data_IF_005734255464
#
_entry.id   IF_005734255464
#
_cell.length_a   1.000
_cell.length_b   1.000
_cell.length_c   1.000
_cell.angle_alpha   90.00
_cell.angle_beta   90.00
_cell.angle_gamma   90.00
#
_symmetry.space_group_name_H-M   'P 1'
#
loop_
_entity.id
_entity.type
_entity.pdbx_description
1 polymer ?
#
# COMPACT_ATOMS: atom_id res chain seq x y z
N UNK A 1 -7.48 -14.90 23.38
CA UNK A 1 -7.23 -12.82 22.76
C UNK A 1 -6.12 -13.44 21.90
N UNK A 2 -6.35 -13.37 20.48
CA UNK A 2 -5.18 -13.54 19.35
C UNK A 2 -4.51 -12.19 19.37
N UNK A 3 -2.93 -12.29 19.22
CA UNK A 3 -2.14 -11.10 19.20
C UNK A 3 -1.91 -11.08 17.78
N UNK A 4 -2.20 -9.90 17.32
CA UNK A 4 -2.71 -9.29 15.84
C UNK A 4 -0.93 -9.11 15.42
N UNK A 5 -0.67 -10.02 14.43
CA UNK A 5 1.16 -9.71 13.88
C UNK A 5 0.82 -8.13 13.21
N UNK A 6 1.45 -7.46 13.97
CA UNK A 6 1.82 -6.16 13.09
C UNK A 6 3.15 -6.96 12.89
N UNK A 7 3.56 -6.91 11.62
CA UNK A 7 4.86 -7.08 10.99
C UNK A 7 5.71 -5.58 11.10
N UNK A 8 5.77 -6.05 12.35
CA UNK A 8 7.14 -4.82 12.48
C UNK A 8 8.06 -5.21 11.55
N UNK A 9 7.98 -4.61 10.06
CA UNK A 9 9.11 -4.64 9.04
C UNK A 9 9.85 -3.80 9.71
N UNK A 10 11.11 -4.47 10.92
CA UNK A 10 12.32 -3.72 10.86
C UNK A 10 13.51 -3.68 10.00
N UNK A 11 12.92 -3.21 8.57
CA UNK A 11 14.14 -3.08 7.41
C UNK A 11 14.78 -1.69 8.15
N UNK A 12 15.96 -2.41 9.27
CA UNK A 12 17.20 -1.72 9.48
C UNK A 12 18.14 -2.26 7.73
N UNK A 13 17.62 -1.05 7.17
CA UNK A 13 18.40 -0.50 5.86
C UNK A 13 19.39 -0.62 6.89
N UNK A 14 20.63 -0.57 6.94
CA UNK A 14 21.88 0.18 7.13
C UNK A 14 22.11 1.67 6.48
N UNK A 15 22.39 2.19 7.76
CA UNK A 15 22.49 3.96 7.37
C UNK A 15 23.37 4.14 6.41
N UNK A 16 22.41 4.22 5.13
CA UNK A 16 23.02 4.95 4.07
C UNK A 16 22.07 5.82 3.66
N UNK A 17 22.12 6.84 3.98
CA UNK A 17 21.70 8.15 3.67
C UNK A 17 21.94 8.39 2.21
N UNK A 18 20.74 8.58 1.19
CA UNK A 18 21.40 8.84 0.24
C UNK A 18 20.96 10.47 0.02
N UNK A 19 21.00 11.53 -0.37
CA UNK A 19 20.96 12.74 -0.34
C UNK A 19 20.16 12.94 -2.11
N UNK A 20 19.03 13.76 -2.61
CA UNK A 20 18.74 13.96 -3.21
C UNK A 20 18.56 15.43 -3.40
N UNK A 21 18.07 16.00 -4.69
CA UNK A 21 18.57 17.41 -4.50
C UNK A 21 16.59 17.87 -5.04
N UNK A 22 16.50 19.15 -4.31
CA UNK A 22 14.94 18.91 -4.74
C UNK A 22 15.37 20.11 -6.36
N UNK A 23 14.47 19.56 -6.49
CA UNK A 23 14.47 20.60 -8.45
C UNK A 23 13.75 21.87 -7.92
N UNK A 24 13.43 22.48 -8.90
CA UNK A 24 12.99 24.09 -9.07
C UNK A 24 11.79 23.90 -8.85
N UNK A 25 10.83 23.26 -9.14
CA UNK A 25 9.49 22.55 -8.54
C UNK A 25 9.17 22.07 -7.26
N UNK A 26 10.03 22.07 -6.53
CA UNK A 26 10.11 21.87 -5.13
C UNK A 26 9.91 20.13 -4.96
N UNK A 27 10.41 19.58 -5.75
CA UNK A 27 9.75 17.82 -5.81
C UNK A 27 10.94 17.19 -5.48
N UNK A 28 11.34 16.13 -5.05
CA UNK A 28 11.79 14.85 -5.05
C UNK A 28 12.27 13.88 -5.29
N UNK A 29 12.37 13.38 -6.49
CA UNK A 29 12.88 12.07 -6.80
C UNK A 29 13.09 10.99 -6.46
N UNK A 30 12.27 10.17 -5.74
CA UNK A 30 12.72 8.64 -5.20
C UNK A 30 13.41 7.93 -6.27
N UNK A 31 14.25 7.14 -5.23
CA UNK A 31 15.25 6.10 -6.27
C UNK A 31 14.05 5.20 -6.59
N UNK A 32 13.93 4.57 -8.08
CA UNK A 32 13.17 3.47 -8.34
C UNK A 32 12.72 2.22 -7.56
N UNK A 33 14.30 1.53 -6.86
CA UNK A 33 13.90 0.64 -6.11
C UNK A 33 13.42 1.18 -4.19
N UNK A 34 13.09 2.09 -4.49
CA UNK A 34 12.57 2.52 -3.29
C UNK A 34 10.94 2.75 -3.40
N UNK A 35 10.58 2.98 -4.52
CA UNK A 35 9.18 3.54 -5.37
C UNK A 35 8.49 1.46 -5.60
N UNK A 36 9.31 0.76 -6.03
CA UNK A 36 9.06 -0.58 -6.51
C UNK A 36 8.63 -1.58 -4.59
N UNK A 37 9.61 -1.23 -3.49
CA UNK A 37 9.61 -1.44 -2.34
C UNK A 37 8.11 -0.83 -1.78
N UNK A 38 7.82 0.18 -1.90
CA UNK A 38 6.77 1.41 -1.13
C UNK A 38 5.63 0.44 -2.60
N UNK A 39 5.58 -0.25 -3.66
CA UNK A 39 4.43 -0.68 -4.46
C UNK A 39 4.38 0.54 -4.91
N UNK A 40 4.45 1.63 -5.27
CA UNK A 40 3.92 2.84 -5.94
C UNK A 40 4.38 3.06 -7.21
N UNK A 41 3.44 3.58 -8.28
CA UNK A 41 3.75 4.32 -9.60
C UNK A 41 3.76 5.14 -10.05
N UNK A 42 3.88 5.60 -11.34
CA UNK A 42 3.20 7.31 -11.59
C UNK A 42 1.80 7.20 -11.68
N UNK A 43 1.24 8.29 -10.65
CA UNK A 43 -0.18 8.82 -10.87
C UNK A 43 -0.37 8.14 -9.17
N UNK A 44 0.09 7.71 -8.59
CA UNK A 44 -0.47 6.71 -7.28
C UNK A 44 0.18 8.00 -6.28
N UNK A 45 -0.44 8.02 -4.97
CA UNK A 45 -0.53 8.72 -4.22
C UNK A 45 0.45 8.23 -2.92
N UNK A 46 1.22 8.64 -2.39
CA UNK A 46 2.15 8.29 -0.90
C UNK A 46 1.78 9.38 0.15
N UNK A 47 1.25 8.54 0.70
CA UNK A 47 1.04 9.71 2.61
C UNK A 47 2.27 9.88 3.00
N UNK A 48 2.70 11.03 3.89
CA UNK A 48 3.42 11.72 4.40
C UNK A 48 3.24 12.30 5.49
N UNK A 49 3.56 11.31 6.61
CA UNK A 49 3.51 11.18 8.37
C UNK A 49 4.40 12.11 8.92
N UNK A 50 4.51 13.19 9.88
CA UNK A 50 5.26 13.79 10.13
C UNK A 50 5.39 13.01 12.12
N UNK A 51 6.65 12.50 12.04
CA UNK A 51 6.99 12.03 13.44
C UNK A 51 7.93 12.32 14.27
N UNK A 52 8.04 12.33 15.30
CA UNK A 52 9.18 12.86 16.52
C UNK A 52 10.90 13.09 15.62
N UNK A 53 11.20 12.07 14.72
CA UNK A 53 12.38 12.22 14.18
C UNK A 53 12.78 12.57 12.81
N UNK A 54 11.05 13.14 11.96
CA UNK A 54 11.03 13.38 10.94
C UNK A 54 9.68 12.90 10.20
N UNK A 55 9.73 12.43 9.08
CA UNK A 55 9.05 12.45 8.02
C UNK A 55 8.87 10.85 7.44
N UNK A 56 7.95 10.39 7.65
CA UNK A 56 7.46 8.90 7.35
C UNK A 56 7.02 8.62 5.64
N UNK A 57 6.72 8.12 4.90
CA UNK A 57 6.64 7.78 3.21
C UNK A 57 5.94 6.70 3.78
N UNK A 58 4.95 6.36 3.71
CA UNK A 58 3.53 5.02 3.40
C UNK A 58 2.90 5.14 1.64
N UNK A 59 3.27 4.20 1.64
CA UNK A 59 2.06 3.66 0.42
C UNK A 59 0.79 3.90 0.65
N UNK A 60 -0.11 4.27 -0.09
CA UNK A 60 -1.51 4.75 0.03
C UNK A 60 -2.30 4.13 0.62
N UNK A 61 -3.01 3.94 1.34
CA UNK A 61 -4.32 2.94 1.64
C UNK A 61 -5.02 2.47 0.54
N UNK A 62 -4.64 1.26 0.00
CA UNK A 62 -5.14 0.57 -0.72
C UNK A 62 -6.93 0.85 -1.26
N UNK A 63 -7.28 0.79 0.09
CA UNK A 63 -8.80 1.46 0.25
C UNK A 63 -9.60 2.61 1.21
N UNK A 64 -9.78 3.37 1.00
CA UNK A 64 -10.11 4.75 1.09
C UNK A 64 -11.77 4.48 0.96
N UNK A 65 -12.35 3.52 2.56
CA UNK A 65 -13.51 3.14 2.66
C UNK A 65 -14.72 4.15 2.85
N UNK A 66 -14.19 5.46 2.93
CA UNK A 66 -15.14 6.56 2.49
C UNK A 66 -15.58 6.92 1.42
N UNK A 67 -14.73 6.65 0.55
CA UNK A 67 -15.19 6.62 -1.05
C UNK A 67 -15.99 5.26 -1.86
N UNK A 68 -16.44 4.55 -0.77
CA UNK A 68 -16.97 3.44 -1.29
C UNK A 68 -18.75 3.94 -1.51
N UNK A 69 -18.56 5.23 -0.73
CA UNK A 69 -20.33 5.51 -1.15
C UNK A 69 -21.43 4.49 -1.31
N UNK A 70 -22.05 3.56 -1.95
CA UNK A 70 -23.14 2.52 -1.57
C UNK A 70 -22.91 1.48 -1.56
N UNK A 71 -21.67 1.15 -1.53
CA UNK A 71 -20.80 -0.29 -1.25
C UNK A 71 -19.88 0.30 -0.12
N UNK A 72 -20.50 0.78 0.99
CA UNK A 72 -19.51 0.44 2.09
C UNK A 72 -20.52 -0.28 2.90
N UNK A 73 -21.21 -0.57 3.44
CA UNK A 73 -22.11 -1.53 3.98
C UNK A 73 -22.60 -2.34 3.00
N UNK A 74 -21.65 -2.78 2.04
CA UNK A 74 -22.06 -4.68 1.74
C UNK A 74 -20.58 -4.83 1.44
N UNK A 75 -19.61 -4.16 1.61
CA UNK A 75 -17.91 -4.34 2.23
C UNK A 75 -17.57 -4.54 3.21
N UNK A 76 -17.92 -5.30 4.01
CA UNK A 76 -17.15 -5.70 5.61
C UNK A 76 -15.22 -5.37 5.88
N UNK A 77 -15.29 -4.52 6.35
CA UNK A 77 -13.93 -3.77 6.24
C UNK A 77 -13.22 -4.94 7.02
N UNK A 78 -13.62 -6.19 7.75
CA UNK A 78 -13.26 -7.16 8.68
C UNK A 78 -12.39 -8.36 7.50
N UNK A 79 -12.62 -8.47 6.34
CA UNK A 79 -12.36 -9.59 5.44
C UNK A 79 -10.89 -9.38 4.65
N UNK A 80 -10.05 -10.70 5.12
CA UNK A 80 -9.08 -10.54 4.34
C UNK A 80 -8.69 -10.68 2.92
N UNK A 81 -7.69 -10.02 2.52
CA UNK A 81 -7.94 -9.41 1.47
C UNK A 81 -7.49 -11.07 0.19
N UNK A 82 -8.45 -10.62 -0.73
CA UNK A 82 -8.59 -11.78 -1.79
C UNK A 82 -7.38 -12.45 -2.50
N UNK A 83 -7.06 -13.30 -2.25
CA UNK A 83 -6.07 -14.50 -2.52
C UNK A 83 -6.53 -14.80 -4.14
N UNK A 84 -6.05 -13.72 -5.09
CA UNK A 84 -5.97 -13.59 -6.32
C UNK A 84 -5.83 -14.84 -7.13
N UNK A 85 -4.37 -15.69 -6.29
CA UNK A 85 -3.89 -16.45 -6.87
C UNK A 85 -4.73 -18.18 -7.09
N UNK A 86 -5.21 -17.80 -5.27
CA UNK A 86 -6.32 -19.30 -5.15
C UNK A 86 -7.39 -18.96 -5.69
N UNK A 87 -8.12 -17.51 -5.61
CA UNK A 87 -9.44 -17.29 -6.74
C UNK A 87 -9.28 -17.88 -8.17
N UNK A 88 -8.10 -18.05 -8.75
CA UNK A 88 -7.72 -18.07 -9.98
C UNK A 88 -7.66 -19.70 -10.53
N UNK A 89 -7.58 -20.18 -9.49
CA UNK A 89 -7.29 -21.63 -9.56
C UNK A 89 -8.35 -22.57 -8.84
N UNK A 90 -9.48 -21.61 -8.73
CA UNK A 90 -10.64 -22.30 -8.33
C UNK A 90 -11.38 -22.63 -9.50
N UNK A 91 -12.17 -23.94 -9.54
CA UNK A 91 -13.27 -24.12 -10.63
C UNK A 91 -14.29 -23.54 -10.45
N UNK A 92 -14.12 -22.55 -11.81
CA UNK A 92 -15.16 -21.95 -12.52
C UNK A 92 -16.92 -22.65 -12.39
N UNK A 93 -17.69 -21.97 -11.72
CA UNK A 93 -18.50 -22.84 -12.07
C UNK A 93 -19.40 -22.28 -13.72
N UNK A 94 -19.64 -23.40 -14.34
CA UNK A 94 -19.73 -23.33 -16.21
C UNK A 94 -20.98 -22.42 -16.14
N UNK A 95 -22.01 -22.64 -15.22
CA UNK A 95 -23.28 -21.87 -15.58
C UNK A 95 -23.17 -20.35 -15.53
N UNK A 96 -22.34 -19.66 -14.91
CA UNK A 96 -21.92 -18.20 -14.57
C UNK A 96 -21.11 -17.61 -16.37
N UNK A 97 -21.07 -18.75 -17.70
CA UNK A 97 -21.41 -18.26 -18.89
C UNK A 97 -22.37 -18.08 -19.86
N UNK A 98 -23.44 -17.41 -19.68
CA UNK A 98 -24.89 -17.60 -20.25
C UNK A 98 -24.41 -16.68 -21.64
#
# INVERSE_FOLDING_TARGET
>A
MSAANVLRGRVYSRRIGVFRKIDSEGRVTLPKSVLDTLGVGPGDQIEIIEGPDGFILRPPRKIDYSSLGTLKDKIRGDHEPLDIHVFREQPYDPSLRD
#
